data_IF_150643512808
#
_entry.id   IF_150643512808
#
_cell.length_a   1.000
_cell.length_b   1.000
_cell.length_c   1.000
_cell.angle_alpha   90.00
_cell.angle_beta   90.00
_cell.angle_gamma   90.00
#
_symmetry.space_group_name_H-M   'P 1'
#
loop_
_entity.id
_entity.type
_entity.pdbx_description
1 polymer ?
#
# COMPACT_ATOMS: atom_id res chain seq x y z
N UNK A 1 33.75 5.20 -22.04
CA UNK A 1 32.30 5.15 -22.51
C UNK A 1 32.51 3.63 -21.48
N UNK A 2 32.30 3.59 -19.86
CA UNK A 2 31.44 3.00 -18.50
C UNK A 2 30.15 2.36 -19.68
N UNK A 3 30.16 0.90 -20.01
CA UNK A 3 28.78 0.46 -19.73
C UNK A 3 28.36 0.23 -18.27
N UNK A 4 27.31 0.98 -18.05
CA UNK A 4 27.01 1.20 -16.89
C UNK A 4 26.19 -0.25 -16.18
N UNK A 5 26.95 -1.13 -15.73
CA UNK A 5 26.43 -2.66 -14.90
C UNK A 5 25.14 -2.16 -13.82
N UNK A 6 24.22 -2.15 -14.57
CA UNK A 6 22.90 -2.77 -13.40
C UNK A 6 23.36 -3.64 -12.71
N UNK A 7 23.20 -3.47 -11.67
CA UNK A 7 23.36 -3.94 -10.83
C UNK A 7 22.07 -5.09 -10.87
N UNK A 8 21.95 -6.19 -11.35
CA UNK A 8 20.30 -6.97 -11.11
C UNK A 8 19.46 -6.79 -9.99
N UNK A 9 18.51 -6.89 -10.26
CA UNK A 9 17.32 -7.71 -8.69
C UNK A 9 18.02 -9.29 -8.74
N UNK A 10 19.00 -9.41 -8.17
CA UNK A 10 19.97 -10.67 -8.03
C UNK A 10 19.20 -11.52 -7.43
N UNK A 11 18.50 -11.68 -6.53
CA UNK A 11 17.93 -12.62 -5.68
C UNK A 11 17.70 -13.82 -6.98
N UNK A 12 16.35 -13.30 -7.56
CA UNK A 12 15.78 -14.04 -8.76
C UNK A 12 17.02 -14.82 -9.99
N UNK A 13 18.10 -13.50 -10.27
CA UNK A 13 19.04 -13.66 -11.36
C UNK A 13 19.55 -15.20 -11.21
N UNK A 14 20.35 -15.00 -9.77
CA UNK A 14 21.00 -16.23 -9.43
C UNK A 14 20.27 -17.38 -8.46
N UNK A 15 18.92 -17.39 -8.57
CA UNK A 15 18.30 -18.23 -7.96
C UNK A 15 17.64 -18.98 -8.98
N UNK A 16 17.84 -20.32 -9.61
CA UNK A 16 17.21 -20.59 -10.82
C UNK A 16 15.94 -20.29 -10.87
N UNK A 17 15.40 -20.94 -11.98
CA UNK A 17 13.75 -20.29 -12.23
C UNK A 17 13.14 -21.38 -11.09
N UNK A 18 13.24 -22.75 -11.21
CA UNK A 18 12.54 -23.58 -10.45
C UNK A 18 12.65 -23.50 -8.90
N UNK A 19 13.81 -23.19 -8.38
CA UNK A 19 13.52 -22.49 -7.11
C UNK A 19 13.16 -20.96 -6.74
N UNK A 20 12.79 -20.11 -7.87
CA UNK A 20 12.08 -19.07 -7.91
C UNK A 20 10.94 -19.07 -7.95
N UNK A 21 10.18 -20.19 -8.49
CA UNK A 21 8.99 -20.75 -8.59
C UNK A 21 8.72 -20.90 -7.62
N UNK A 22 8.98 -21.64 -6.48
CA UNK A 22 8.96 -22.36 -4.99
C UNK A 22 8.86 -21.20 -3.76
N UNK A 23 9.91 -19.90 -3.99
CA UNK A 23 9.87 -19.58 -3.29
C UNK A 23 9.13 -18.45 -3.18
N UNK A 24 8.84 -17.97 -4.56
CA UNK A 24 7.73 -16.98 -4.64
C UNK A 24 6.67 -16.71 -3.61
N UNK A 25 6.01 -18.11 -3.97
CA UNK A 25 4.51 -18.08 -2.98
C UNK A 25 4.54 -18.14 -1.60
N UNK A 26 5.83 -18.32 -0.83
CA UNK A 26 6.06 -18.55 0.68
C UNK A 26 6.35 -16.99 0.83
N UNK A 27 7.37 -16.32 0.02
CA UNK A 27 7.60 -14.52 0.17
C UNK A 27 6.28 -14.23 0.18
N UNK A 28 5.32 -14.32 -0.67
CA UNK A 28 4.18 -13.66 -0.91
C UNK A 28 3.29 -13.51 0.49
N UNK A 29 3.51 -15.42 0.91
CA UNK A 29 2.44 -15.60 2.47
C UNK A 29 3.23 -14.53 3.29
N UNK A 30 4.65 -14.76 3.45
CA UNK A 30 5.47 -14.19 5.27
C UNK A 30 5.50 -12.62 5.02
N UNK A 31 5.64 -12.15 3.51
CA UNK A 31 4.99 -10.57 3.21
C UNK A 31 3.65 -10.51 3.89
N UNK A 32 2.45 -11.10 3.41
CA UNK A 32 1.58 -10.96 4.11
C UNK A 32 1.08 -10.73 5.34
N UNK A 33 1.37 -11.97 6.19
CA UNK A 33 1.17 -11.91 7.23
C UNK A 33 2.76 -11.00 8.23
N UNK A 34 3.84 -11.01 7.92
CA UNK A 34 4.40 -9.81 8.55
C UNK A 34 3.73 -8.22 8.29
N UNK A 35 3.37 -7.79 7.10
CA UNK A 35 2.56 -6.84 7.40
C UNK A 35 1.43 -6.82 7.77
N UNK A 36 0.71 -7.53 8.29
CA UNK A 36 -0.45 -7.34 8.37
C UNK A 36 -0.49 -7.65 10.38
N UNK A 37 1.12 -8.43 10.81
CA UNK A 37 1.17 -8.09 12.23
C UNK A 37 1.71 -6.26 12.26
N UNK A 38 2.45 -6.10 11.65
CA UNK A 38 2.88 -4.95 11.91
C UNK A 38 2.12 -3.86 11.72
N UNK A 39 0.70 -4.04 10.55
CA UNK A 39 0.05 -3.19 10.56
C UNK A 39 -1.35 -3.71 12.64
N UNK A 40 -1.10 -4.07 12.78
CA UNK A 40 -2.01 -4.57 13.97
C UNK A 40 -0.96 -3.67 15.34
N UNK A 41 0.53 -4.06 15.29
CA UNK A 41 1.20 -3.62 16.19
C UNK A 41 0.77 -2.39 16.20
N UNK A 42 0.95 -1.06 15.07
CA UNK A 42 1.02 -0.20 14.76
C UNK A 42 0.07 0.52 14.98
N UNK A 43 -1.43 -0.01 14.29
CA UNK A 43 -2.61 0.29 14.74
C UNK A 43 -2.96 0.51 16.66
N UNK A 44 -2.54 -0.31 17.21
CA UNK A 44 -2.44 -0.63 18.93
C UNK A 44 -1.81 0.31 19.47
N UNK A 45 -0.24 0.39 18.82
CA UNK A 45 0.57 1.83 20.11
C UNK A 45 -0.72 3.10 18.95
N UNK A 46 -0.60 3.44 18.03
CA UNK A 46 -1.64 4.46 17.60
C UNK A 46 -3.09 4.79 18.40
N UNK A 47 -3.22 3.70 19.11
CA UNK A 47 -4.68 3.76 19.87
C UNK A 47 -4.28 4.14 20.84
N UNK A 48 -3.22 3.51 21.54
CA UNK A 48 -2.13 3.88 22.87
C UNK A 48 -2.36 5.52 22.99
N UNK A 49 -1.82 5.99 21.96
CA UNK A 49 -1.23 6.95 21.62
C UNK A 49 -2.29 8.36 21.48
N UNK A 50 -4.14 7.80 21.37
CA UNK A 50 -5.39 8.75 21.44
C UNK A 50 -5.06 8.98 20.16
N UNK A 51 -4.72 7.87 18.75
CA UNK A 51 -5.02 8.10 17.26
C UNK A 51 -4.15 9.08 16.87
N UNK A 52 -2.95 9.96 18.03
CA UNK A 52 -2.36 11.12 17.24
C UNK A 52 -0.96 10.92 16.76
N UNK A 53 -1.36 9.61 16.43
CA UNK A 53 0.25 8.73 15.96
C UNK A 53 -0.43 9.11 14.31
N UNK A 54 0.22 9.86 13.21
CA UNK A 54 0.53 9.64 11.87
C UNK A 54 1.41 8.82 11.24
N UNK A 55 1.37 7.93 10.51
CA UNK A 55 2.89 7.33 9.76
C UNK A 55 3.47 8.03 9.43
N UNK A 56 4.93 7.59 9.25
CA UNK A 56 5.81 8.79 8.71
C UNK A 56 6.36 7.78 8.00
N UNK A 57 7.49 8.53 6.87
CA UNK A 57 8.38 7.86 6.65
C UNK A 57 9.89 6.56 7.12
N UNK A 58 10.03 6.51 8.94
CA UNK A 58 10.27 4.67 9.00
C UNK A 58 9.64 4.14 8.91
N UNK A 59 8.29 4.14 9.11
CA UNK A 59 7.08 3.25 8.70
C UNK A 59 7.22 3.06 7.80
N UNK A 60 7.12 3.71 7.09
CA UNK A 60 7.39 3.05 5.38
C UNK A 60 7.85 2.48 4.84
N UNK A 61 9.34 2.78 5.22
CA UNK A 61 10.83 2.07 5.13
C UNK A 61 10.58 0.73 5.91
N UNK A 62 10.66 0.71 7.15
CA UNK A 62 10.19 -0.69 7.34
C UNK A 62 9.31 -1.72 7.11
N UNK A 63 7.92 -1.01 6.37
CA UNK A 63 6.95 -1.80 6.01
C UNK A 63 7.63 -2.04 4.43
N UNK A 64 8.44 -1.02 4.11
CA UNK A 64 8.83 -2.06 2.76
C UNK A 64 9.85 -2.95 3.24
N UNK A 65 11.09 -2.97 4.17
CA UNK A 65 11.96 -3.68 4.47
C UNK A 65 11.42 -4.91 4.93
N UNK A 66 10.25 -4.74 5.43
CA UNK A 66 9.64 -6.38 5.94
C UNK A 66 9.03 -6.85 4.63
N UNK A 67 8.54 -5.81 3.94
CA UNK A 67 7.70 -6.58 2.35
C UNK A 67 9.01 -7.69 1.53
N UNK A 68 10.09 -6.89 1.66
CA UNK A 68 11.31 -7.46 0.71
C UNK A 68 12.31 -7.92 1.46
N UNK A 69 12.28 -8.24 2.22
CA UNK A 69 12.86 -9.00 3.72
C UNK A 69 13.81 -10.65 2.55
N UNK A 70 15.32 -10.83 2.53
CA UNK A 70 15.49 -11.38 1.68
C UNK A 70 15.11 -11.62 0.05
N UNK A 71 14.78 -10.70 -0.41
CA UNK A 71 13.93 -10.60 -2.00
C UNK A 71 15.14 -9.23 -2.57
N UNK A 72 15.77 -8.21 -1.61
CA UNK A 72 16.32 -6.73 -2.27
C UNK A 72 17.18 -6.76 -1.06
N UNK A 73 18.36 -6.58 -1.99
CA UNK A 73 19.63 -5.85 -1.13
C UNK A 73 19.62 -4.41 -0.47
N UNK A 74 19.27 -3.69 -0.78
CA UNK A 74 18.64 -2.51 -0.02
C UNK A 74 17.12 -2.32 0.23
N UNK A 75 16.70 -2.94 1.25
CA UNK A 75 15.21 -3.04 1.61
C UNK A 75 15.39 -1.77 2.65
N UNK A 76 14.29 -0.56 2.27
CA UNK A 76 13.67 0.08 3.06
C UNK A 76 14.44 1.38 2.46
N UNK A 77 15.84 1.55 1.89
CA UNK A 77 16.16 2.90 1.18
C UNK A 77 15.40 3.31 -0.02
N UNK A 78 15.08 4.31 -0.23
CA UNK A 78 14.86 5.03 -1.62
C UNK A 78 15.67 4.56 -2.55
N UNK A 79 15.14 4.42 -3.79
CA UNK A 79 15.97 3.88 -4.81
C UNK A 79 16.85 5.02 -5.57
N UNK A 80 17.94 5.01 -5.91
CA UNK A 80 19.11 5.65 -6.45
C UNK A 80 18.88 5.43 -7.72
N UNK A 81 18.06 4.80 -8.66
CA UNK A 81 17.85 4.75 -9.91
C UNK A 81 16.38 5.20 -10.63
N UNK A 82 16.51 5.31 -11.74
CA UNK A 82 15.13 5.45 -12.64
C UNK A 82 14.41 4.20 -13.07
N UNK A 83 12.68 4.17 -12.85
CA UNK A 83 12.12 2.74 -12.54
C UNK A 83 11.26 3.53 -13.98
N UNK A 84 10.74 2.20 -14.33
CA UNK A 84 9.37 2.39 -14.94
C UNK A 84 8.36 1.19 -15.00
N UNK A 85 7.24 1.27 -14.83
CA UNK A 85 6.45 -0.13 -13.94
C UNK A 85 5.56 -0.29 -15.48
N UNK A 86 5.74 -1.83 -15.66
CA UNK A 86 5.14 -2.23 -17.10
C UNK A 86 4.45 -3.33 -16.62
N UNK A 87 3.28 -3.14 -18.01
CA UNK A 87 2.28 -4.49 -17.71
C UNK A 87 3.15 -5.77 -18.39
N UNK A 88 2.10 -7.08 -18.19
CA UNK A 88 2.86 -8.56 -18.13
C UNK A 88 3.04 -8.82 -19.65
N UNK A 89 2.61 -7.70 -20.52
CA UNK A 89 2.57 -7.73 -22.03
C UNK A 89 3.55 -6.68 -22.37
N UNK A 90 4.71 -5.90 -21.29
CA UNK A 90 5.52 -5.23 -22.10
C UNK A 90 5.85 -4.19 -22.22
N UNK A 91 4.02 -3.87 -21.98
CA UNK A 91 3.89 -1.98 -22.22
C UNK A 91 3.76 -1.73 -21.10
N UNK A 92 4.04 -0.16 -21.11
CA UNK A 92 4.58 0.51 -20.04
C UNK A 92 3.40 1.09 -19.56
N UNK A 93 2.94 1.06 -18.13
CA UNK A 93 1.80 1.21 -17.32
C UNK A 93 2.12 2.94 -17.02
N UNK A 94 3.09 2.61 -16.69
CA UNK A 94 3.31 4.44 -15.46
C UNK A 94 5.03 4.74 -15.67
N UNK A 95 5.41 5.57 -15.61
CA UNK A 95 6.22 6.63 -15.64
C UNK A 95 6.79 7.48 -14.48
N UNK A 96 7.42 6.59 -13.39
CA UNK A 96 7.47 7.47 -12.01
C UNK A 96 8.60 8.76 -12.20
N UNK A 97 8.06 9.61 -11.52
CA UNK A 97 9.32 11.07 -11.23
C UNK A 97 10.96 10.63 -11.54
N UNK A 98 12.11 11.20 -11.77
CA UNK A 98 13.08 10.96 -11.67
C UNK A 98 13.34 11.13 -10.52
N UNK A 99 14.71 10.04 -10.39
CA UNK A 99 14.87 9.49 -9.10
C UNK A 99 15.39 10.51 -8.11
N UNK A 100 15.56 11.52 -8.65
CA UNK A 100 16.48 12.84 -7.65
C UNK A 100 15.27 13.82 -7.47
N UNK A 101 14.29 13.41 -7.48
CA UNK A 101 13.04 14.34 -6.90
C UNK A 101 12.15 13.17 -6.06
N UNK A 102 12.79 12.04 -6.09
CA UNK A 102 11.98 11.19 -4.86
C UNK A 102 11.89 11.68 -3.34
N UNK A 103 12.95 11.84 -2.92
CA UNK A 103 12.84 12.22 -1.51
C UNK A 103 11.93 13.92 -1.38
N UNK A 104 12.20 14.56 -2.07
CA UNK A 104 11.67 15.31 -1.88
C UNK A 104 9.78 15.56 -1.76
N UNK A 105 9.57 14.67 -3.03
CA UNK A 105 8.50 14.13 -3.65
C UNK A 105 7.23 13.56 -2.21
N UNK A 106 8.56 12.70 -1.56
CA UNK A 106 8.11 11.72 -0.26
C UNK A 106 7.92 12.70 0.97
N UNK A 107 8.99 13.93 1.08
CA UNK A 107 8.72 14.30 1.81
C UNK A 107 7.43 15.56 2.14
N UNK A 108 7.13 15.77 0.57
CA UNK A 108 5.83 16.19 -0.10
C UNK A 108 4.44 15.64 0.21
N UNK A 109 4.88 14.73 0.22
CA UNK A 109 3.65 13.53 0.50
C UNK A 109 3.18 13.32 2.05
N UNK A 110 4.38 13.41 2.55
CA UNK A 110 4.19 13.00 4.48
C UNK A 110 3.14 14.20 4.86
N UNK A 111 4.07 15.36 3.98
CA UNK A 111 3.59 16.85 4.57
C UNK A 111 2.06 17.05 4.24
N UNK A 112 1.02 16.23 2.98
CA UNK A 112 0.39 16.57 2.29
C UNK A 112 -0.68 15.30 3.19
N UNK A 113 -0.38 14.09 3.99
CA UNK A 113 -0.97 13.20 5.05
C UNK A 113 -1.33 13.66 5.85
N UNK A 114 -0.12 14.52 6.55
CA UNK A 114 -0.80 15.37 7.65
C UNK A 114 -1.40 16.37 7.82
N UNK A 115 -1.17 17.28 6.84
CA UNK A 115 -2.11 18.76 6.62
C UNK A 115 -3.42 17.75 6.09
N UNK A 116 -4.04 16.67 5.82
CA UNK A 116 -5.41 16.12 5.73
C UNK A 116 -5.88 15.73 6.91
N UNK A 117 -5.26 14.88 7.63
CA UNK A 117 -5.40 14.00 8.48
C UNK A 117 -6.50 14.03 9.35
N UNK A 118 -6.84 15.23 9.94
CA UNK A 118 -8.06 15.26 10.76
C UNK A 118 -9.27 15.41 10.04
N UNK A 119 -9.29 16.52 8.66
CA UNK A 119 -10.20 17.21 8.16
C UNK A 119 -10.87 15.92 6.89
N UNK A 120 -9.93 14.78 6.81
CA UNK A 120 -10.49 13.80 5.60
C UNK A 120 -10.92 12.64 6.46
N UNK A 121 -11.67 11.69 5.66
CA UNK A 121 -12.29 10.57 6.22
C UNK A 121 -11.06 9.30 6.04
N UNK A 122 -11.74 8.56 6.68
CA UNK A 122 -10.85 7.39 6.66
C UNK A 122 -10.42 6.96 5.17
N UNK A 123 -11.72 6.57 3.93
CA UNK A 123 -11.30 6.00 3.03
C UNK A 123 -10.39 6.98 2.20
N UNK A 124 -10.69 8.51 1.95
CA UNK A 124 -10.02 9.25 1.37
C UNK A 124 -8.62 9.30 2.13
N UNK A 125 -8.35 9.11 3.00
CA UNK A 125 -6.79 9.03 3.32
C UNK A 125 -6.23 8.04 2.92
N UNK A 126 -7.02 6.95 2.54
CA UNK A 126 -6.46 5.50 2.63
C UNK A 126 -6.29 5.52 0.75
N UNK A 127 -7.42 5.97 0.44
CA UNK A 127 -7.15 6.27 -1.48
C UNK A 127 -5.85 7.44 -1.76
N UNK A 128 -5.79 8.27 -1.25
CA UNK A 128 -4.37 9.34 -1.59
C UNK A 128 -3.14 8.68 -1.03
N UNK A 129 -3.19 7.70 -0.09
CA UNK A 129 -1.96 7.42 0.56
C UNK A 129 -1.60 6.34 -0.33
N UNK A 130 -2.42 5.21 -1.27
CA UNK A 130 -2.50 4.33 -1.77
C UNK A 130 -1.67 4.76 -3.17
N UNK A 131 -2.53 5.96 -4.06
CA UNK A 131 -2.24 6.23 -4.82
C UNK A 131 -0.52 7.18 -5.48
N UNK A 132 -0.57 7.72 -4.11
CA UNK A 132 0.91 8.79 -3.81
C UNK A 132 2.02 8.28 -3.92
N UNK A 133 1.75 7.30 -2.85
CA UNK A 133 3.43 5.79 -2.82
C UNK A 133 2.99 4.85 -4.36
N UNK A 134 2.29 4.86 -4.92
CA UNK A 134 2.31 4.31 -6.74
C UNK A 134 2.62 5.02 -7.51
N UNK A 135 2.45 6.43 -7.45
CA UNK A 135 3.03 7.76 -8.79
C UNK A 135 4.24 7.92 -8.37
N UNK A 136 4.76 8.22 -7.03
CA UNK A 136 6.14 8.47 -6.70
C UNK A 136 6.79 7.12 -7.12
N UNK A 137 7.01 6.16 -6.70
CA UNK A 137 7.04 4.93 -6.70
C UNK A 137 8.94 4.72 -6.38
N UNK A 138 8.62 5.31 -4.57
CA UNK A 138 9.95 5.33 -4.07
C UNK A 138 11.17 4.26 -3.85
N UNK A 139 10.82 3.17 -3.91
CA UNK A 139 11.89 2.02 -3.69
C UNK A 139 11.87 1.71 -5.07
N UNK A 140 13.14 0.52 -5.84
CA UNK A 140 13.45 0.08 -6.60
C UNK A 140 12.97 -1.16 -6.81
N UNK A 141 11.54 -1.98 -6.25
CA UNK A 141 11.16 -3.02 -6.10
C UNK A 141 10.01 -3.27 -4.83
N UNK A 142 9.18 -4.01 -4.92
CA UNK A 142 7.88 -3.81 -3.73
C UNK A 142 7.10 -2.55 -3.39
N UNK A 143 7.11 -1.52 -4.28
CA UNK A 143 6.06 -0.25 -3.97
C UNK A 143 4.70 -1.07 -4.29
N UNK A 144 4.31 -1.43 -4.84
CA UNK A 144 2.66 -1.98 -4.52
C UNK A 144 2.31 -2.85 -3.09
N UNK A 145 3.26 -3.63 -2.66
CA UNK A 145 3.07 -3.96 -1.77
C UNK A 145 2.97 -2.94 -0.74
N UNK A 146 3.91 -2.38 -0.49
CA UNK A 146 4.07 -1.46 0.56
C UNK A 146 3.20 -0.48 0.57
N UNK A 147 2.74 0.52 -0.63
CA UNK A 147 1.37 0.75 -1.16
C UNK A 147 0.00 0.79 -0.12
N UNK A 148 -0.33 -0.28 -0.57
CA UNK A 148 -1.14 -1.52 -0.30
C UNK A 148 -1.01 -1.80 1.19
N UNK A 149 0.41 -1.87 2.15
CA UNK A 149 0.04 -2.36 3.48
C UNK A 149 0.24 -0.46 4.32
N UNK A 150 0.38 0.21 3.68
CA UNK A 150 0.43 1.43 4.44
C UNK A 150 -0.54 2.25 4.19
N UNK A 151 -1.42 2.27 3.12
CA UNK A 151 -3.07 2.44 2.97
C UNK A 151 -3.60 2.16 3.72
N UNK A 152 -3.36 0.76 4.08
CA UNK A 152 -4.49 -0.47 4.98
C UNK A 152 -4.04 -0.21 6.83
N UNK A 153 -3.06 0.43 6.80
CA UNK A 153 -2.50 1.06 8.06
C UNK A 153 -3.27 1.82 8.55
N UNK A 154 -3.07 2.97 7.42
CA UNK A 154 -3.73 3.98 7.93
C UNK A 154 -5.10 4.13 8.03
N UNK A 155 -5.86 3.40 7.03
CA UNK A 155 -7.37 2.81 7.11
C UNK A 155 -7.83 2.92 8.49
N UNK A 156 -7.32 2.10 9.10
CA UNK A 156 -7.05 1.00 10.59
C UNK A 156 -6.89 1.92 11.64
N UNK A 157 -6.02 2.98 11.51
CA UNK A 157 -5.48 3.76 12.70
C UNK A 157 -6.53 4.92 12.71
N UNK A 158 -7.17 5.60 11.05
CA UNK A 158 -8.41 6.83 11.20
C UNK A 158 -9.95 6.21 11.51
N UNK A 159 -9.41 4.96 11.46
CA UNK A 159 -10.78 4.13 12.16
C UNK A 159 -11.12 3.62 13.95
N UNK A 160 -9.45 3.83 14.36
CA UNK A 160 -9.33 3.32 15.66
C UNK A 160 -9.09 1.78 16.14
N UNK A 161 -9.41 1.43 15.00
CA UNK A 161 -9.38 -0.48 15.43
C UNK A 161 -8.89 -1.35 14.40
N UNK A 162 -8.18 -2.29 14.69
CA UNK A 162 -7.81 -3.43 13.42
C UNK A 162 -9.71 -3.57 12.56
N UNK A 163 -9.12 -3.45 11.71
CA UNK A 163 -10.57 -4.00 10.60
C UNK A 163 -10.97 -5.55 10.21
N UNK A 164 -12.04 -5.80 11.39
CA UNK A 164 -12.36 -7.57 11.32
C UNK A 164 -12.49 -7.81 9.70
N UNK A 165 -12.31 -9.63 9.54
CA UNK A 165 -12.79 -9.98 8.60
C UNK A 165 -11.54 -10.69 7.64
N UNK A 166 -11.54 -11.40 6.41
CA UNK A 166 -10.66 -12.02 5.83
C UNK A 166 -11.46 -12.56 4.76
N UNK A 167 -10.97 -12.49 3.15
CA UNK A 167 -9.97 -11.59 3.11
C UNK A 167 -10.53 -10.22 3.77
N UNK A 168 -8.76 -9.57 3.43
CA UNK A 168 -8.78 -8.58 4.15
C UNK A 168 -8.78 -7.30 2.33
N UNK A 169 -8.91 -5.53 2.76
CA UNK A 169 -8.76 -5.17 1.70
C UNK A 169 -7.42 -5.90 1.02
N UNK A 170 -6.09 -5.46 1.82
CA UNK A 170 -5.00 -5.72 0.71
C UNK A 170 -5.39 -6.92 -0.57
N UNK A 171 -5.70 -8.08 0.60
CA UNK A 171 -5.99 -9.33 -0.07
C UNK A 171 -6.98 -9.10 -0.88
N UNK A 172 -8.04 -8.83 -1.01
CA UNK A 172 -9.10 -8.03 -2.12
C UNK A 172 -8.33 -7.44 -3.31
N UNK A 173 -7.65 -6.28 -2.88
CA UNK A 173 -6.93 -6.05 -4.53
C UNK A 173 -5.79 -6.91 -5.29
N UNK A 174 -5.31 -7.43 -3.99
CA UNK A 174 -4.10 -8.31 -4.74
C UNK A 174 -4.70 -9.49 -5.65
N UNK A 175 -6.20 -10.15 -5.25
CA UNK A 175 -6.92 -11.29 -5.92
C UNK A 175 -7.60 -10.25 -7.40
N UNK A 176 -7.35 -9.33 -7.46
CA UNK A 176 -7.99 -8.84 -8.78
C UNK A 176 -7.88 -7.37 -8.42
N UNK A 177 -6.45 -7.35 -9.59
CA UNK A 177 -5.71 -6.10 -10.13
C UNK A 177 -6.12 -5.26 -10.72
N UNK A 178 -7.14 -5.76 -11.46
CA UNK A 178 -7.77 -4.53 -12.57
C UNK A 178 -8.03 -3.61 -12.35
N UNK A 179 -9.58 -3.55 -11.91
CA UNK A 179 -9.85 -2.51 -10.92
C UNK A 179 -9.00 -1.08 -10.58
N UNK A 180 -8.27 -1.89 -9.76
CA UNK A 180 -7.35 -1.07 -8.60
C UNK A 180 -6.20 -0.56 -9.97
N UNK A 181 -5.97 -1.04 -10.99
CA UNK A 181 -4.71 -0.26 -11.88
C UNK A 181 -5.78 0.89 -12.58
N UNK A 182 -7.03 0.45 -12.71
CA UNK A 182 -7.49 1.57 -13.42
C UNK A 182 -8.28 2.63 -12.92
N UNK A 183 -8.68 2.38 -11.15
CA UNK A 183 -8.58 3.40 -10.31
C UNK A 183 -7.19 4.55 -10.26
N UNK A 184 -6.42 3.82 -10.53
CA UNK A 184 -4.97 4.48 -10.12
C UNK A 184 -4.66 5.67 -11.85
N UNK A 185 -5.17 4.87 -12.75
CA UNK A 185 -4.75 5.48 -14.28
C UNK A 185 -6.08 6.85 -14.21
N UNK A 186 -6.67 6.33 -13.47
CA UNK A 186 -7.93 7.38 -13.85
C UNK A 186 -7.45 8.72 -12.80
N UNK A 187 -6.80 8.70 -11.31
CA UNK A 187 -5.95 9.31 -10.28
C UNK A 187 -4.72 9.89 -10.97
N UNK A 188 -3.94 9.56 -11.78
CA UNK A 188 -2.68 9.99 -12.83
C UNK A 188 -3.57 11.11 -13.72
N UNK A 189 -4.17 10.54 -14.15
CA UNK A 189 -5.08 11.77 -15.19
C UNK A 189 -5.67 12.67 -14.90
N UNK A 190 -6.34 12.79 -13.74
CA UNK A 190 -7.17 13.94 -13.22
C UNK A 190 -5.85 14.93 -12.21
N UNK A 191 -4.85 13.86 -11.75
CA UNK A 191 -3.61 14.97 -10.98
C UNK A 191 -2.94 15.67 -12.44
N UNK A 192 -2.80 14.82 -13.86
CA UNK A 192 -1.93 15.77 -14.63
C UNK A 192 -2.34 17.09 -14.82
N UNK A 193 -4.01 17.04 -15.00
CA UNK A 193 -5.13 18.11 -15.31
C UNK A 193 -4.98 19.17 -13.98
N UNK A 194 -4.73 18.90 -13.15
CA UNK A 194 -4.46 19.84 -11.98
C UNK A 194 -5.55 19.95 -11.00
N UNK A 195 -6.31 18.91 -10.99
CA UNK A 195 -7.74 18.59 -10.81
C UNK A 195 -7.84 17.81 -10.03
N UNK A 196 -6.48 17.06 -8.93
CA UNK A 196 -6.64 15.60 -8.43
C UNK A 196 -8.48 15.52 -7.72
N UNK A 197 -8.56 14.14 -8.56
CA UNK A 197 -10.25 13.50 -8.28
C UNK A 197 -9.93 12.25 -7.20
N UNK A 198 -9.65 12.05 -6.56
CA UNK A 198 -9.88 10.66 -5.57
C UNK A 198 -11.36 9.91 -5.80
N UNK A 199 -12.07 10.26 -6.52
CA UNK A 199 -13.33 9.49 -6.34
C UNK A 199 -13.61 8.26 -7.15
N UNK A 200 -12.83 7.95 -8.00
CA UNK A 200 -12.20 6.74 -8.73
C UNK A 200 -11.99 5.56 -7.77
N UNK A 201 -10.80 5.81 -6.63
CA UNK A 201 -9.94 4.78 -5.86
C UNK A 201 -10.63 4.90 -4.79
N UNK A 202 -11.54 5.75 -3.75
CA UNK A 202 -12.10 5.85 -2.68
C UNK A 202 -13.38 5.22 -3.31
N UNK A 203 -14.28 4.88 -4.22
CA UNK A 203 -15.62 4.10 -4.65
C UNK A 203 -15.06 2.72 -4.66
N UNK A 204 -13.88 2.80 -5.26
CA UNK A 204 -13.42 1.29 -5.57
C UNK A 204 -12.49 1.08 -3.73
N UNK A 205 -11.70 1.42 -3.20
CA UNK A 205 -11.57 1.22 -1.89
C UNK A 205 -12.82 0.31 -0.72
N UNK A 206 -14.05 1.92 -1.28
CA UNK A 206 -15.10 1.69 -0.16
C UNK A 206 -15.74 0.12 -0.81
N UNK A 207 -16.11 -0.22 -1.55
CA UNK A 207 -16.68 -1.43 -2.49
C UNK A 207 -15.73 -2.64 -1.76
N UNK A 208 -14.78 -2.47 -1.08
CA UNK A 208 -13.77 -3.75 -0.86
C UNK A 208 -13.77 -3.84 0.44
N UNK A 209 -13.99 -2.28 1.09
CA UNK A 209 -14.44 -2.31 2.26
C UNK A 209 -15.45 -2.73 3.24
N UNK A 210 -16.51 -2.24 2.34
CA UNK A 210 -17.98 -2.98 2.46
C UNK A 210 -18.23 -4.74 2.38
N UNK A 211 -16.90 -5.39 1.06
CA UNK A 211 -16.86 -6.87 1.19
C UNK A 211 -16.28 -7.37 2.44
N UNK A 212 -15.20 -6.72 2.99
CA UNK A 212 -14.47 -7.18 3.75
C UNK A 212 -15.40 -7.58 4.87
N UNK A 213 -15.85 -6.16 5.51
CA UNK A 213 -16.88 -5.56 6.55
C UNK A 213 -18.26 -6.85 6.91
N UNK A 214 -19.06 -6.98 5.49
CA UNK A 214 -20.07 -7.93 5.48
C UNK A 214 -20.30 -8.43 6.60
N UNK A 215 -19.61 -9.85 6.63
CA UNK A 215 -19.63 -10.91 7.72
C UNK A 215 -19.98 -10.73 9.12
N UNK A 216 -19.52 -9.07 9.37
CA UNK A 216 -19.70 -8.47 11.11
C UNK A 216 -20.88 -7.23 11.03
N UNK A 217 -21.36 -7.01 9.40
CA UNK A 217 -22.42 -6.02 9.46
C UNK A 217 -24.00 -6.55 10.01
N UNK A 218 -24.23 -7.82 9.17
CA UNK A 218 -24.92 -8.51 9.43
C UNK A 218 -25.23 -9.65 10.41
N UNK A 219 -24.10 -9.37 11.65
CA UNK A 219 -24.03 -10.33 12.69
C UNK A 219 -24.96 -9.29 13.87
N UNK A 220 -25.35 -8.07 13.82
CA UNK A 220 -25.50 -7.04 14.54
C UNK A 220 -27.30 -6.95 14.91
N UNK A 221 -27.55 -7.09 13.41
CA UNK A 221 -29.15 -7.01 13.23
C UNK A 221 -29.86 -8.20 13.75
N UNK A 222 -28.96 -9.46 14.54
CA UNK A 222 -29.98 -10.56 14.65
C UNK A 222 -29.57 -10.79 16.13
N UNK A 223 -28.99 -9.50 16.96
CA UNK A 223 -28.86 -10.07 18.71
C UNK A 223 -30.02 -10.06 19.12
N UNK A 224 -30.86 -10.51 19.88
CA UNK A 224 -32.05 -10.68 20.79
C UNK A 224 -32.28 -9.24 21.69
N UNK A 225 -33.04 -8.66 21.69
CA UNK A 225 -33.41 -7.66 21.79
C UNK A 225 -33.74 -8.42 23.58
N UNK A 226 -32.89 -8.22 24.61
CA UNK A 226 -33.44 -8.54 26.16
C UNK A 226 -34.23 -7.54 26.59
N UNK A 227 -35.49 -7.81 26.37
CA UNK A 227 -36.56 -6.84 27.48
C UNK A 227 -36.43 -7.16 28.27
N UNK A 228 -36.12 -6.65 29.67
CA UNK A 228 -35.33 -6.50 30.82
C UNK A 228 -36.99 -6.62 31.06
N UNK A 229 -37.52 -7.75 32.00
CA UNK A 229 -38.67 -7.31 33.01
C UNK A 229 -38.46 -6.44 33.63
#
# INVERSE_FOLDING_TARGET
MSKAVCMPDTFWDGVGRELAAELEPLFYVNQTNVMEAAVKILTAEAIKANRSMIPQKPVLCELHRSATLFLLSDAGSYRSINVAVFRPDGSMQHQPPVRDDVESLMADFFGQLMGMWDDSDPISIASFVLWRINWVHPFQNGNGRTARAFSYLCLCIKFGFWLPGDPTVVDLITADRAPYEAALAELDRSYADKNLDLTPMTTYLGSLLERQLRPFMSAEANAPTTVGE
#
